data_IF_097105683640
#
_entry.id   IF_097105683640
#
_cell.length_a   1.000
_cell.length_b   1.000
_cell.length_c   1.000
_cell.angle_alpha   90.00
_cell.angle_beta   90.00
_cell.angle_gamma   90.00
#
_symmetry.space_group_name_H-M   'P 1'
#
loop_
_entity.id
_entity.type
_entity.pdbx_description
1 polymer ?
#
# COMPACT_ATOMS: atom_id res chain seq x y z
N UNK A 1 -1.87 12.07 -11.18
CA UNK A 1 -1.57 10.81 -11.70
C UNK A 1 -2.92 10.32 -10.96
N UNK A 2 -3.48 9.33 -11.62
CA UNK A 2 -4.57 8.23 -10.75
C UNK A 2 -4.63 7.53 -9.72
N UNK A 3 -5.25 8.07 -8.92
CA UNK A 3 -5.15 7.38 -7.46
C UNK A 3 -5.82 6.27 -7.30
N UNK A 4 -4.91 4.90 -6.57
CA UNK A 4 -5.16 3.86 -6.33
C UNK A 4 -6.58 3.70 -5.50
N UNK A 5 -6.83 5.00 -4.66
CA UNK A 5 -7.14 5.18 -3.28
C UNK A 5 -8.64 5.22 -4.07
N UNK A 6 -9.50 4.67 -3.72
CA UNK A 6 -11.34 4.74 -4.13
C UNK A 6 -11.98 5.15 -2.42
N UNK A 7 -13.25 5.76 -2.56
CA UNK A 7 -14.01 6.04 -1.41
C UNK A 7 -14.60 4.80 -0.77
N UNK A 8 -14.27 3.54 -1.40
CA UNK A 8 -14.78 2.35 -0.64
C UNK A 8 -13.22 1.44 -0.42
N UNK A 9 -13.07 0.78 0.44
CA UNK A 9 -12.29 0.12 1.33
C UNK A 9 -11.93 -1.41 -0.39
N UNK A 10 -12.85 -1.86 -0.36
CA UNK A 10 -13.13 -2.97 -1.75
C UNK A 10 -12.32 -2.74 -3.12
N UNK A 11 -12.16 -1.04 -3.39
CA UNK A 11 -12.39 -0.90 -4.67
C UNK A 11 -10.97 -0.42 -5.04
N UNK A 12 -10.45 0.51 -3.57
CA UNK A 12 -8.97 0.23 -3.27
C UNK A 12 -8.23 -1.18 -3.52
N UNK A 13 -8.78 -2.06 -2.85
CA UNK A 13 -7.63 -3.06 -2.55
C UNK A 13 -8.04 -3.83 -4.20
N UNK A 14 -9.56 -3.71 -4.68
CA UNK A 14 -9.16 -4.03 -5.77
C UNK A 14 -8.27 -3.75 -7.28
N UNK A 15 -7.79 -2.31 -7.24
CA UNK A 15 -7.27 -1.38 -8.06
C UNK A 15 -5.70 -1.86 -7.98
N UNK A 16 -5.43 -1.85 -6.44
CA UNK A 16 -4.34 -2.65 -6.04
C UNK A 16 -3.73 -3.99 -6.49
N UNK A 17 -4.47 -5.23 -6.25
CA UNK A 17 -4.42 -6.45 -6.80
C UNK A 17 -4.75 -6.22 -8.37
N UNK A 18 -4.77 -5.38 -9.32
CA UNK A 18 -4.75 -5.52 -10.58
C UNK A 18 -3.26 -4.93 -11.17
N UNK A 19 -2.86 -3.70 -10.58
CA UNK A 19 -1.82 -2.94 -10.26
C UNK A 19 -0.39 -4.41 -9.94
N UNK A 20 -0.93 -4.94 -9.22
CA UNK A 20 0.09 -5.88 -8.54
C UNK A 20 0.35 -7.17 -9.71
N UNK A 21 -1.06 -7.41 -10.19
CA UNK A 21 -1.28 -8.68 -11.02
C UNK A 21 -0.44 -8.37 -12.14
N UNK A 22 -0.47 -7.12 -12.86
CA UNK A 22 -0.35 -6.22 -14.42
C UNK A 22 1.83 -6.09 -13.95
N UNK A 23 1.79 -5.86 -13.00
CA UNK A 23 3.21 -5.76 -12.85
C UNK A 23 3.85 -7.11 -12.85
N UNK A 24 3.77 -8.48 -12.15
CA UNK A 24 3.74 -9.66 -12.45
C UNK A 24 3.62 -10.36 -13.74
N UNK A 25 2.49 -10.08 -14.65
CA UNK A 25 2.60 -10.49 -16.28
C UNK A 25 3.82 -9.66 -16.97
N UNK A 26 3.97 -8.73 -16.23
CA UNK A 26 5.13 -7.86 -16.93
C UNK A 26 6.72 -8.10 -16.00
N UNK A 27 6.57 -8.76 -15.74
CA UNK A 27 8.32 -8.62 -14.74
C UNK A 27 8.64 -7.04 -14.29
N UNK A 28 7.65 -6.14 -14.09
CA UNK A 28 7.69 -4.50 -13.98
C UNK A 28 7.96 -4.55 -12.35
N UNK A 29 8.81 -3.49 -12.31
CA UNK A 29 9.13 -2.69 -11.38
C UNK A 29 7.78 -1.63 -10.47
N UNK A 30 7.17 -1.82 -9.27
CA UNK A 30 6.00 -0.95 -8.98
C UNK A 30 6.63 0.17 -8.11
N UNK A 31 6.39 1.37 -8.52
CA UNK A 31 6.60 2.63 -7.67
C UNK A 31 5.29 3.52 -7.15
N UNK A 32 5.24 3.63 -5.89
CA UNK A 32 3.84 4.26 -5.46
C UNK A 32 4.73 5.85 -4.33
N UNK A 33 4.53 6.44 -5.61
CA UNK A 33 4.73 7.80 -5.25
C UNK A 33 3.28 8.66 -3.96
N UNK A 34 3.76 9.27 -3.07
CA UNK A 34 3.17 9.64 -2.06
C UNK A 34 2.40 8.38 -1.32
N UNK A 35 3.02 7.51 -1.06
CA UNK A 35 2.54 6.12 -0.29
C UNK A 35 1.65 6.28 1.02
N UNK A 36 2.46 7.75 1.81
CA UNK A 36 1.48 8.13 3.11
C UNK A 36 -0.15 7.82 2.92
N UNK A 37 -0.17 8.16 1.68
CA UNK A 37 -2.37 8.26 1.93
C UNK A 37 -2.50 6.77 2.20
N UNK A 38 -1.86 6.07 1.73
CA UNK A 38 -2.54 4.17 2.03
C UNK A 38 -2.72 4.19 4.09
N UNK A 39 -2.32 5.28 4.51
CA UNK A 39 -1.89 5.22 6.39
C UNK A 39 -3.05 6.28 6.84
N UNK A 40 -3.05 7.21 5.57
CA UNK A 40 -4.58 8.55 6.35
C UNK A 40 -5.65 8.26 5.89
N UNK A 41 -5.97 7.74 4.34
CA UNK A 41 -7.15 7.15 3.94
C UNK A 41 -8.09 6.24 4.48
N UNK A 42 -9.14 7.34 4.77
CA UNK A 42 -10.52 6.12 6.10
C UNK A 42 -11.72 6.19 4.47
N UNK A 43 -11.67 4.81 4.52
CA UNK A 43 -13.05 4.58 3.52
C UNK A 43 -14.54 4.86 4.12
N UNK A 44 -15.45 4.94 3.41
CA UNK A 44 -17.00 5.03 4.04
C UNK A 44 -17.51 3.64 4.59
N UNK A 45 -17.26 2.57 4.13
CA UNK A 45 -17.37 0.98 4.18
C UNK A 45 -16.24 0.59 5.68
N UNK A 46 -15.80 1.12 6.39
CA UNK A 46 -14.97 0.85 7.38
C UNK A 46 -15.65 0.85 8.48
N UNK A 47 -15.90 -0.51 9.15
CA UNK A 47 -16.85 -0.64 10.41
C UNK A 47 -15.89 0.31 11.45
N UNK A 48 -16.78 0.71 12.47
CA UNK A 48 -15.77 1.36 13.52
C UNK A 48 -14.86 0.40 14.18
N UNK A 49 -13.12 0.81 14.45
CA UNK A 49 -12.56 0.51 15.23
C UNK A 49 -12.67 -0.78 16.11
N UNK A 50 -13.70 -1.16 16.64
CA UNK A 50 -13.99 -2.31 17.48
C UNK A 50 -14.15 -3.76 16.64
N UNK A 51 -14.59 -3.49 14.97
CA UNK A 51 -15.48 -4.28 14.75
C UNK A 51 -14.49 -5.10 13.45
N UNK A 52 -13.13 -5.11 13.55
CA UNK A 52 -12.20 -5.08 12.57
C UNK A 52 -11.89 -7.44 12.40
N UNK A 53 -12.97 -7.43 11.36
CA UNK A 53 -12.78 -9.16 10.87
C UNK A 53 -12.12 -8.81 9.66
N UNK A 54 -11.59 -7.92 8.14
CA UNK A 54 -10.82 -7.79 7.62
C UNK A 54 -9.95 -6.83 7.81
N UNK A 55 -8.37 -7.40 6.96
CA UNK A 55 -7.50 -6.25 6.87
C UNK A 55 -7.91 -5.26 6.47
N UNK A 56 -6.99 -3.84 7.12
CA UNK A 56 -6.68 -2.33 6.13
C UNK A 56 -6.27 -2.33 5.43
N UNK A 57 -6.10 -1.32 4.45
CA UNK A 57 -5.70 -1.03 3.15
C UNK A 57 -3.85 -1.59 3.54
N UNK A 58 -3.97 -0.72 4.51
CA UNK A 58 -2.35 -0.42 5.01
C UNK A 58 -1.81 -1.93 4.93
N UNK A 59 -2.96 -2.94 5.71
CA UNK A 59 -1.58 -4.24 5.78
C UNK A 59 -2.46 -5.40 4.77
N UNK A 60 -3.25 -4.86 3.68
CA UNK A 60 -3.55 -5.13 2.45
C UNK A 60 -2.60 -5.18 1.28
N UNK A 61 -1.69 -3.81 1.12
CA UNK A 61 -0.81 -3.42 0.69
C UNK A 61 0.54 -4.26 0.73
N UNK A 62 1.13 -3.89 2.23
CA UNK A 62 2.49 -4.73 2.51
C UNK A 62 1.81 -6.03 2.25
N UNK A 63 0.98 -6.94 2.76
CA UNK A 63 0.58 -8.23 2.33
C UNK A 63 1.47 -8.29 0.88
N UNK A 64 1.34 -7.73 0.07
CA UNK A 64 0.97 -7.28 -1.08
C UNK A 64 2.43 -7.29 -1.57
N UNK A 65 2.93 -6.29 -1.02
CA UNK A 65 4.57 -6.07 -1.03
C UNK A 65 5.35 -6.92 -1.27
N UNK A 66 5.49 -7.73 0.15
CA UNK A 66 5.83 -9.04 0.60
C UNK A 66 5.67 -9.97 -0.32
N UNK A 67 4.56 -10.13 -1.30
CA UNK A 67 4.52 -11.71 -1.91
C UNK A 67 4.80 -10.92 -2.91
N UNK A 68 5.33 -9.99 -3.46
CA UNK A 68 5.60 -9.58 -4.81
C UNK A 68 7.25 -9.78 -5.09
N UNK A 69 7.69 -10.73 -6.03
CA UNK A 69 8.76 -11.35 -6.41
C UNK A 69 9.36 -10.20 -7.32
N UNK A 70 9.13 -9.12 -7.49
CA UNK A 70 9.38 -7.96 -8.68
C UNK A 70 9.96 -7.25 -7.33
N UNK A 71 10.81 -5.81 -7.80
CA UNK A 71 10.71 -4.74 -7.13
C UNK A 71 9.79 -3.88 -6.85
N UNK A 72 9.57 -3.46 -5.34
CA UNK A 72 8.29 -2.10 -5.34
C UNK A 72 9.26 -0.84 -4.37
N UNK A 73 9.19 -0.02 -4.81
CA UNK A 73 9.80 1.40 -4.47
C UNK A 73 8.48 2.02 -3.65
N UNK A 74 8.34 2.29 -2.27
CA UNK A 74 7.48 3.12 -1.74
C UNK A 74 7.80 4.77 -1.03
N UNK A 75 7.61 5.44 -2.13
CA UNK A 75 7.79 6.84 -1.26
C UNK A 75 7.01 7.53 -0.10
N UNK A 76 7.37 7.81 0.99
CA UNK A 76 6.88 7.83 1.96
C UNK A 76 7.46 9.29 2.52
N UNK A 77 6.80 10.46 2.95
CA UNK A 77 7.05 11.58 3.45
C UNK A 77 7.32 11.41 5.05
N UNK A 78 6.72 10.87 5.45
CA UNK A 78 6.46 10.61 7.47
C UNK A 78 7.55 9.90 7.93
N UNK A 79 8.24 10.19 9.19
CA UNK A 79 9.18 9.47 9.80
C UNK A 79 7.84 8.28 10.26
N UNK A 80 7.13 8.38 10.66
CA UNK A 80 6.02 7.84 11.63
C UNK A 80 5.60 6.58 10.47
N UNK A 81 5.27 6.74 9.15
CA UNK A 81 5.17 5.69 8.17
C UNK A 81 6.15 4.90 8.05
N UNK A 82 7.50 5.31 7.44
CA UNK A 82 8.69 4.72 7.44
C UNK A 82 9.15 3.94 8.62
N UNK A 83 8.77 4.18 9.71
CA UNK A 83 8.95 3.16 10.86
C UNK A 83 7.88 1.98 10.98
N UNK A 84 6.70 2.42 10.77
CA UNK A 84 5.90 0.87 10.49
C UNK A 84 6.50 0.24 9.37
N UNK A 85 6.86 1.00 8.27
CA UNK A 85 7.21 0.47 6.49
C UNK A 85 8.24 -0.44 7.12
N UNK A 86 9.49 -0.20 8.05
CA UNK A 86 10.52 -0.89 8.25
C UNK A 86 10.12 -2.34 8.75
N UNK A 87 9.47 -2.88 8.77
CA UNK A 87 8.99 -4.45 9.56
C UNK A 87 8.89 -4.93 8.38
N UNK A 88 8.25 -4.63 6.84
CA UNK A 88 7.89 -4.87 5.95
C UNK A 88 9.11 -5.19 4.51
N UNK A 89 10.05 -3.98 4.09
CA UNK A 89 10.29 -3.45 3.31
C UNK A 89 11.85 -4.47 3.95
N UNK A 90 12.78 -4.47 2.77
CA UNK A 90 13.94 -5.17 2.43
C UNK A 90 15.31 -3.99 2.51
N UNK A 91 14.74 -2.74 2.50
CA UNK A 91 15.72 -1.49 2.59
C UNK A 91 15.11 -0.12 2.83
N UNK A 92 15.36 0.72 3.88
CA UNK A 92 14.94 2.59 3.71
C UNK A 92 16.07 2.84 3.56
N UNK A 93 15.61 3.69 2.49
CA UNK A 93 16.91 5.12 2.00
C UNK A 93 16.24 6.29 2.34
N UNK A 94 16.94 6.71 3.21
CA UNK A 94 16.72 8.33 3.88
C UNK A 94 17.29 9.11 2.59
N UNK A 95 16.32 10.35 2.15
CA UNK A 95 16.92 11.48 1.40
C UNK A 95 17.23 12.57 2.49
N UNK A 96 18.60 13.67 2.72
CA UNK A 96 18.57 14.82 3.21
C UNK A 96 18.45 15.90 2.54
#
# INVERSE_FOLDING_TARGET
MPSLLAERRMQTQNALRKAFDHAAEKSALLYFDAADALFTHSHVDTPDEEERSLPTTVEYVFDRVVAYDGVVVLALEKQSHVDWAEEHVHLVVEFE
#
